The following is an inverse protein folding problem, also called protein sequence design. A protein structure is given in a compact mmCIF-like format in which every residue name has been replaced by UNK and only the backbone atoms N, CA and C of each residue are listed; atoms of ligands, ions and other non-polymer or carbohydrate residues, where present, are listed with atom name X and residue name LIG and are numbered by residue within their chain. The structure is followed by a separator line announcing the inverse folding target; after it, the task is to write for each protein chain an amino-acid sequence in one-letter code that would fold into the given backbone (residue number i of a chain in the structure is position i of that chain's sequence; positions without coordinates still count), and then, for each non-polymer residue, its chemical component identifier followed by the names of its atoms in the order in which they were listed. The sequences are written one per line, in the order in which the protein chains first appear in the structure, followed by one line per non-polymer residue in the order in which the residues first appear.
data_IF_434826643492
#
_entry.id   IF_434826643492
#
_cell.length_a   1.000
_cell.length_b   1.000
_cell.length_c   1.000
_cell.angle_alpha   90.00
_cell.angle_beta   90.00
_cell.angle_gamma   90.00
#
_symmetry.space_group_name_H-M   'P 1'
#
loop_
_entity.id
_entity.type
_entity.pdbx_description
1 polymer ?
#
# COMPACT_ATOMS: atom_id res chain seq x y z
N UNK A 1 -29.00 10.33 25.48
CA UNK A 1 -27.55 11.39 25.10
C UNK A 1 -26.43 10.81 25.34
N UNK A 2 -26.39 9.68 26.34
CA UNK A 2 -24.65 9.10 26.41
C UNK A 2 -24.24 8.31 24.61
N UNK A 3 -25.13 7.80 24.58
CA UNK A 3 -24.77 7.09 22.94
C UNK A 3 -23.60 7.74 22.15
N UNK A 4 -24.46 9.09 21.90
CA UNK A 4 -23.46 9.75 20.87
C UNK A 4 -22.06 10.56 20.91
N UNK A 5 -22.04 10.56 22.24
CA UNK A 5 -21.17 11.49 22.62
C UNK A 5 -19.34 10.32 22.50
N UNK A 6 -19.94 9.21 23.38
CA UNK A 6 -19.33 7.73 23.13
C UNK A 6 -18.48 7.37 21.53
N UNK A 7 -19.59 7.95 21.29
CA UNK A 7 -19.14 7.01 19.57
C UNK A 7 -17.88 8.16 19.14
N UNK A 8 -18.09 9.33 19.41
CA UNK A 8 -17.51 10.28 18.82
C UNK A 8 -15.69 10.30 19.14
N UNK A 9 -15.88 10.03 20.44
CA UNK A 9 -14.53 9.74 21.18
C UNK A 9 -13.96 8.82 21.08
N UNK A 10 -14.32 7.71 20.78
CA UNK A 10 -13.88 6.43 20.11
C UNK A 10 -12.99 6.64 18.92
N UNK A 11 -13.86 7.42 17.99
CA UNK A 11 -13.19 7.55 16.43
C UNK A 11 -11.68 8.82 16.73
N UNK A 12 -12.07 9.81 17.78
CA UNK A 12 -10.67 10.35 17.80
C UNK A 12 -9.94 9.53 18.75
N UNK A 13 -9.61 9.02 19.54
CA UNK A 13 -8.79 8.14 20.26
C UNK A 13 -8.19 7.26 19.24
N UNK A 14 -9.11 6.31 18.30
CA UNK A 14 -8.26 5.79 17.25
C UNK A 14 -7.71 6.58 16.40
N UNK A 15 -7.93 8.03 15.96
CA UNK A 15 -6.90 8.38 15.12
C UNK A 15 -5.65 8.92 16.18
N UNK A 16 -5.79 9.43 16.96
CA UNK A 16 -4.49 9.76 17.94
C UNK A 16 -3.76 8.43 18.09
N UNK A 17 -4.08 7.33 18.28
CA UNK A 17 -3.19 6.43 18.32
C UNK A 17 -2.67 6.11 16.46
N UNK A 18 -3.62 6.05 15.77
CA UNK A 18 -2.76 5.81 14.63
C UNK A 18 -1.66 7.21 14.13
N UNK A 19 -2.05 8.52 14.88
CA UNK A 19 -0.88 9.46 14.29
C UNK A 19 0.05 9.10 15.21
N UNK A 20 -0.11 8.95 16.51
CA UNK A 20 1.02 8.35 17.31
C UNK A 20 1.81 7.13 16.48
N UNK A 21 1.30 6.20 16.39
CA UNK A 21 2.53 4.77 15.28
C UNK A 21 3.15 5.72 14.34
N UNK A 22 2.34 6.55 13.81
CA UNK A 22 3.07 7.35 12.18
C UNK A 22 3.85 7.79 12.39
N UNK A 23 4.04 9.06 13.57
CA UNK A 23 4.81 9.77 14.13
C UNK A 23 6.16 8.98 14.82
N UNK A 24 5.67 7.54 15.05
CA UNK A 24 6.88 6.76 15.92
C UNK A 24 7.70 6.15 14.64
N UNK A 25 7.32 6.26 13.44
CA UNK A 25 7.88 5.58 11.92
C UNK A 25 8.74 7.04 11.84
N UNK A 26 8.08 7.76 11.62
CA UNK A 26 8.71 9.40 10.38
C UNK A 26 10.14 9.59 11.68
N UNK A 27 10.23 8.90 13.11
CA UNK A 27 11.06 8.98 14.06
C UNK A 27 12.28 7.74 13.88
N UNK A 28 11.68 6.93 13.56
CA UNK A 28 12.41 5.73 13.56
C UNK A 28 13.27 6.05 12.25
N UNK A 29 12.72 6.67 10.92
CA UNK A 29 13.33 6.88 9.73
C UNK A 29 14.66 7.69 9.81
N UNK A 30 14.32 8.71 10.55
CA UNK A 30 15.22 10.01 10.86
C UNK A 30 16.46 9.37 11.60
N UNK A 31 16.18 8.28 12.85
CA UNK A 31 17.10 7.70 13.46
C UNK A 31 17.92 7.08 12.53
N UNK A 32 17.82 6.31 11.55
CA UNK A 32 18.12 5.15 10.94
C UNK A 32 18.77 5.81 9.90
N UNK A 33 18.48 7.05 8.95
CA UNK A 33 19.38 7.88 8.30
C UNK A 33 20.44 8.47 8.99
N UNK A 34 19.79 8.84 9.90
CA UNK A 34 21.38 9.88 10.90
C UNK A 34 22.38 8.88 11.31
N UNK A 35 21.80 7.46 11.17
CA UNK A 35 23.23 6.58 11.64
C UNK A 35 24.27 5.68 10.36
N UNK A 36 23.27 5.91 9.38
CA UNK A 36 23.91 5.50 8.02
C UNK A 36 25.02 6.36 7.97
N UNK A 37 26.48 5.56 7.71
CA UNK A 37 27.15 6.42 7.18
C UNK A 37 27.39 6.82 5.96
N UNK A 38 27.19 5.85 5.06
CA UNK A 38 27.26 5.97 3.44
C UNK A 38 25.91 5.01 3.10
N UNK A 39 25.50 5.63 2.34
CA UNK A 39 24.55 4.76 1.00
C UNK A 39 24.74 4.51 -0.39
N UNK A 40 24.59 3.91 -0.71
CA UNK A 40 25.02 3.59 -2.29
C UNK A 40 23.61 4.58 -2.71
N UNK A 41 23.57 4.94 -4.64
CA UNK A 41 22.41 5.66 -4.81
C UNK A 41 21.64 4.80 -5.05
N UNK A 42 21.64 3.36 -5.33
CA UNK A 42 20.64 2.51 -5.48
C UNK A 42 19.61 2.24 -3.78
N UNK A 43 20.36 2.42 -2.94
CA UNK A 43 19.74 2.64 -1.45
C UNK A 43 18.97 3.37 -1.27
N UNK A 44 19.65 4.60 -1.67
CA UNK A 44 19.21 5.91 -1.43
C UNK A 44 17.70 6.64 -2.31
N UNK A 45 17.61 5.71 -3.52
CA UNK A 45 16.47 6.04 -4.30
C UNK A 45 15.55 4.83 -3.74
N UNK A 46 15.43 3.29 -2.67
CA UNK A 46 14.77 2.90 -2.25
C UNK A 46 14.52 3.30 -0.86
N UNK A 47 15.32 3.94 -0.51
CA UNK A 47 15.18 5.01 0.74
C UNK A 47 13.99 5.89 0.33
N UNK A 48 14.20 7.02 -0.56
CA UNK A 48 13.03 7.76 -0.56
C UNK A 48 11.78 7.18 -1.44
N UNK A 49 11.94 5.56 -1.64
CA UNK A 49 10.33 5.16 -1.85
C UNK A 49 9.64 5.24 -0.51
N UNK A 50 10.85 4.62 0.39
CA UNK A 50 9.89 4.34 1.87
C UNK A 50 9.62 5.68 2.18
N UNK A 51 9.90 6.98 2.32
CA UNK A 51 10.06 8.27 2.74
C UNK A 51 8.73 8.33 2.21
N UNK A 52 8.74 8.53 0.80
CA UNK A 52 7.18 8.35 0.23
C UNK A 52 6.35 8.11 0.89
N UNK A 53 6.14 6.51 1.33
CA UNK A 53 5.22 6.07 1.69
C UNK A 53 5.15 6.21 2.73
N UNK A 54 6.10 6.23 4.19
CA UNK A 54 5.97 6.76 5.36
C UNK A 54 4.83 7.87 5.55
N UNK A 55 5.97 8.53 5.17
CA UNK A 55 5.39 10.60 4.97
C UNK A 55 3.62 10.40 4.57
N UNK A 56 3.30 10.28 3.85
CA UNK A 56 2.35 10.16 3.53
C UNK A 56 1.35 9.46 4.01
N UNK A 57 1.65 8.06 4.27
CA UNK A 57 1.12 7.46 5.37
C UNK A 57 0.83 8.55 7.08
N UNK A 58 1.89 9.14 7.12
CA UNK A 58 1.88 9.48 8.33
C UNK A 58 1.12 11.00 8.10
N UNK A 59 0.75 11.17 7.12
CA UNK A 59 -0.03 12.78 6.74
C UNK A 59 -1.73 12.30 7.12
N UNK A 60 -1.44 11.05 5.81
CA UNK A 60 -3.44 10.90 5.97
C UNK A 60 -3.60 9.76 7.23
N UNK A 61 -2.93 9.62 8.27
CA UNK A 61 -3.01 9.05 9.50
C UNK A 61 -3.42 10.55 10.39
N UNK A 62 -3.03 11.01 10.41
CA UNK A 62 -3.01 12.69 11.23
C UNK A 62 -4.40 13.40 10.46
N UNK A 63 -4.66 13.56 9.31
CA UNK A 63 -5.71 14.32 8.85
C UNK A 63 -6.90 12.59 7.67
N UNK A 64 -6.99 12.00 8.17
CA UNK A 64 -7.78 11.07 7.70
C UNK A 64 -8.93 11.45 6.70
N UNK A 65 -9.04 11.19 5.42
CA UNK A 65 -10.40 11.57 4.90
C UNK A 65 -10.90 10.04 4.09
N UNK A 66 -12.18 10.02 3.99
CA UNK A 66 -12.87 8.64 3.21
C UNK A 66 -13.10 9.30 1.61
N UNK A 67 -11.99 8.97 0.77
CA UNK A 67 -11.65 10.10 -0.34
C UNK A 67 -13.41 9.84 -1.68
N UNK A 68 -13.52 8.68 -1.56
CA UNK A 68 -14.84 8.00 -2.30
C UNK A 68 -16.11 8.65 -1.76
N UNK A 69 -16.64 9.21 -0.12
CA UNK A 69 -17.89 9.81 0.07
C UNK A 69 -17.17 11.16 0.32
N UNK A 70 -16.37 11.74 0.29
CA UNK A 70 -15.47 13.18 0.40
C UNK A 70 -15.33 13.68 1.91
N UNK A 71 -15.65 12.71 3.03
CA UNK A 71 -15.70 12.42 4.27
C UNK A 71 -14.61 13.09 5.02
N UNK A 72 -14.44 14.03 5.82
CA UNK A 72 -12.92 14.49 6.39
C UNK A 72 -13.53 14.20 7.93
N UNK A 73 -12.16 14.02 8.59
CA UNK A 73 -12.19 13.62 10.35
C UNK A 73 -12.20 15.10 10.54
N UNK A 74 -11.55 15.71 10.52
CA UNK A 74 -11.28 17.33 10.48
C UNK A 74 -11.41 18.72 9.52
N UNK A 75 -11.74 19.54 9.64
CA UNK A 75 -11.59 20.98 8.83
C UNK A 75 -10.28 21.06 8.97
N UNK A 76 -9.81 21.25 7.20
CA UNK A 76 -8.28 21.96 7.08
C UNK A 76 -8.09 21.77 5.48
N UNK A 77 -7.52 22.91 5.01
CA UNK A 77 -7.16 23.52 4.18
C UNK A 77 -6.51 22.24 3.09
N UNK A 78 -5.73 21.40 3.86
CA UNK A 78 -4.74 20.78 3.43
C UNK A 78 -5.29 18.96 3.07
N UNK A 79 -6.51 18.98 4.09
CA UNK A 79 -7.48 17.43 4.43
C UNK A 79 -8.42 17.27 3.26
N UNK A 80 -8.08 17.82 2.29
CA UNK A 80 -9.34 17.67 0.79
C UNK A 80 -8.96 16.01 0.30
N UNK A 81 -10.51 15.44 -0.04
CA UNK A 81 -10.02 14.91 -1.19
C UNK A 81 -8.97 14.82 -1.96
N UNK A 82 -8.80 15.81 -2.65
CA UNK A 82 -7.57 16.29 -3.77
C UNK A 82 -6.70 15.77 -3.81
N UNK A 83 -5.92 16.42 -2.09
CA UNK A 83 -4.73 16.62 -1.32
C UNK A 83 -4.10 14.78 -1.14
N UNK A 84 -5.59 14.43 -0.81
CA UNK A 84 -5.16 13.11 0.32
C UNK A 84 -5.25 12.34 -0.75
N UNK A 85 -5.66 11.94 -2.01
CA UNK A 85 -5.75 11.41 -2.73
C UNK A 85 -4.26 11.33 -4.02
N UNK A 86 -3.89 12.61 -3.98
CA UNK A 86 -2.77 12.86 -4.90
C UNK A 86 -1.07 12.18 -3.69
N UNK A 87 -1.68 12.33 -2.49
CA UNK A 87 -0.59 11.85 -1.34
C UNK A 87 -0.34 10.25 -1.54
N UNK A 88 -1.62 9.65 -1.87
CA UNK A 88 -2.22 8.40 -1.27
C UNK A 88 -1.37 7.60 -3.20
N UNK A 89 -1.76 8.27 -4.16
CA UNK A 89 -1.39 8.19 -5.42
C UNK A 89 0.21 8.14 -5.69
N UNK A 90 1.22 9.05 -5.27
CA UNK A 90 2.39 8.88 -4.78
C UNK A 90 3.03 7.81 -3.63
N UNK A 91 2.32 7.53 -2.34
CA UNK A 91 2.66 6.54 -1.94
C UNK A 91 2.03 5.37 -2.20
N UNK A 92 1.45 5.03 -2.94
CA UNK A 92 1.46 3.51 -3.42
C UNK A 92 1.79 3.60 -5.16
N UNK A 93 2.23 4.28 -5.74
CA UNK A 93 3.55 3.56 -6.57
C UNK A 93 5.19 3.95 -6.05
N UNK A 94 4.70 4.58 -5.05
CA UNK A 94 6.88 4.18 -4.26
C UNK A 94 6.46 2.71 -3.82
N UNK A 95 5.35 2.38 -3.23
CA UNK A 95 5.36 1.10 -2.79
C UNK A 95 5.42 -0.10 -3.04
N UNK A 96 4.56 -0.13 -4.49
CA UNK A 96 4.98 -1.24 -5.65
C UNK A 96 6.28 -0.81 -6.56
N UNK A 97 6.79 -0.07 -6.68
CA UNK A 97 8.01 -0.02 -7.46
C UNK A 97 8.91 -0.27 -5.99
N UNK A 98 9.02 -0.14 -4.54
CA UNK A 98 9.81 -0.42 -3.99
C UNK A 98 9.87 -1.89 -4.08
N UNK A 99 8.65 -2.71 -4.00
CA UNK A 99 8.68 -3.77 -4.40
C UNK A 99 8.72 -4.86 -5.32
N UNK A 100 8.55 -4.43 -6.57
CA UNK A 100 9.15 -4.80 -7.53
C UNK A 100 10.76 -4.40 -7.80
N UNK A 101 11.41 -3.82 -7.08
CA UNK A 101 12.82 -3.81 -7.02
C UNK A 101 13.45 -4.75 -6.07
N UNK A 102 13.06 -4.70 -4.97
CA UNK A 102 13.26 -6.21 -4.08
C UNK A 102 13.09 -7.17 -4.78
N UNK A 103 12.09 -7.41 -5.25
CA UNK A 103 12.19 -8.86 -6.31
C UNK A 103 12.76 -9.14 -7.39
N UNK A 104 13.14 -7.97 -8.13
CA UNK A 104 14.30 -7.77 -8.86
C UNK A 104 15.18 -7.87 -9.04
N UNK A 105 15.83 -7.57 -7.79
CA UNK A 105 17.31 -8.29 -7.02
C UNK A 105 17.12 -9.13 -5.93
N UNK A 106 16.49 -9.62 -5.69
CA UNK A 106 15.89 -11.34 -5.08
C UNK A 106 16.21 -12.47 -6.83
N UNK A 107 15.32 -12.14 -7.90
CA UNK A 107 15.02 -13.11 -9.06
C UNK A 107 16.36 -12.97 -9.75
N UNK A 108 17.53 -11.83 -9.73
CA UNK A 108 18.63 -11.55 -10.53
C UNK A 108 19.74 -12.62 -9.40
N UNK A 109 19.49 -12.55 -8.19
CA UNK A 109 20.81 -13.07 -7.44
C UNK A 109 20.22 -14.82 -7.51
N UNK A 110 19.03 -15.17 -7.59
CA UNK A 110 19.03 -16.57 -8.31
C UNK A 110 18.98 -16.84 -9.88
N UNK A 111 18.85 -15.92 -10.61
CA UNK A 111 19.56 -16.34 -11.92
C UNK A 111 21.24 -16.66 -11.52
N UNK A 112 21.88 -15.86 -10.80
CA UNK A 112 23.40 -16.49 -11.09
C UNK A 112 23.45 -17.87 -10.61
N UNK A 113 22.44 -18.38 -9.78
CA UNK A 113 23.22 -19.94 -9.09
C UNK A 113 22.14 -20.26 -10.04
N UNK A 114 20.77 -20.00 -10.62
CA UNK A 114 20.23 -21.14 -11.64
C UNK A 114 19.86 -20.54 -12.81
N UNK A 115 21.69 -20.73 -13.75
CA UNK A 115 21.47 -19.78 -14.31
C UNK A 115 20.86 -19.99 -15.99
N UNK A 116 20.64 -21.65 -15.94
CA UNK A 116 19.91 -22.74 -17.06
C UNK A 116 18.45 -22.15 -17.01
N UNK A 117 17.57 -21.58 -15.74
CA UNK A 117 16.28 -21.47 -15.31
C UNK A 117 15.89 -20.57 -16.60
N UNK A 118 15.08 -21.22 -17.22
CA UNK A 118 14.24 -19.79 -18.63
C UNK A 118 13.43 -19.33 -17.80
N UNK A 119 12.15 -19.79 -16.45
CA UNK A 119 11.70 -19.65 -15.80
C UNK A 119 12.05 -17.91 -15.37
N UNK A 120 12.93 -18.00 -15.13
CA UNK A 120 13.51 -16.98 -14.11
C UNK A 120 13.45 -15.58 -14.70
N UNK A 121 13.84 -15.46 -16.13
CA UNK A 121 13.59 -13.85 -16.94
C UNK A 121 12.37 -13.67 -17.04
N UNK A 122 11.53 -14.56 -17.42
CA UNK A 122 9.97 -14.39 -17.77
C UNK A 122 9.42 -13.74 -16.13
N UNK A 123 9.79 -14.25 -15.08
CA UNK A 123 9.31 -13.82 -13.68
C UNK A 123 9.96 -12.17 -13.39
N UNK A 124 11.33 -12.00 -13.80
CA UNK A 124 11.71 -11.04 -13.99
C UNK A 124 10.69 -9.92 -14.86
N UNK A 125 10.36 -10.17 -16.28
CA UNK A 125 8.88 -9.35 -16.88
C UNK A 125 7.69 -9.05 -16.02
N UNK A 126 7.32 -10.38 -15.58
CA UNK A 126 6.19 -9.94 -15.16
C UNK A 126 6.31 -9.34 -13.81
N UNK A 127 7.21 -9.56 -13.14
CA UNK A 127 7.50 -8.51 -11.80
C UNK A 127 7.65 -6.82 -12.21
N UNK A 128 8.18 -6.80 -13.40
CA UNK A 128 8.77 -5.66 -13.53
C UNK A 128 7.15 -4.64 -14.12
N UNK A 129 6.06 -5.75 -14.55
CA UNK A 129 4.99 -4.87 -15.15
C UNK A 129 3.90 -4.71 -14.22
N UNK A 130 4.17 -5.23 -12.66
CA UNK A 130 3.65 -5.11 -11.93
C UNK A 130 3.42 -3.27 -11.48
N UNK A 131 4.13 -2.75 -11.86
CA UNK A 131 4.13 -1.20 -11.58
C UNK A 131 3.31 -0.83 -12.58
N UNK A 132 3.41 -1.38 -14.02
CA UNK A 132 2.28 -0.45 -15.29
C UNK A 132 0.79 -0.54 -14.70
N UNK A 133 0.53 -2.18 -14.29
CA UNK A 133 -0.79 -2.76 -13.53
C UNK A 133 -1.11 -1.90 -12.64
N UNK A 134 -0.36 -1.20 -11.28
CA UNK A 134 -0.77 -0.47 -10.74
C UNK A 134 -1.01 0.85 -10.71
N UNK A 135 -0.42 1.38 -11.63
CA UNK A 135 -0.31 2.65 -12.32
C UNK A 135 -2.52 2.88 -12.68
N UNK A 136 -2.47 1.43 -13.47
CA UNK A 136 -3.36 1.32 -14.17
C UNK A 136 -4.53 1.33 -12.76
N UNK A 137 -4.70 0.62 -11.64
CA UNK A 137 -4.89 0.31 -10.63
C UNK A 137 -5.27 2.52 -10.06
N UNK A 138 -4.25 3.30 -9.99
CA UNK A 138 -4.06 4.67 -9.28
C UNK A 138 -5.38 5.17 -10.15
N UNK A 139 -4.85 5.21 -11.68
CA UNK A 139 -5.85 6.05 -12.78
C UNK A 139 -7.38 5.55 -12.36
N UNK A 140 -7.76 4.21 -12.40
CA UNK A 140 -8.98 3.59 -11.97
C UNK A 140 -9.72 4.46 -10.67
N UNK A 141 -8.64 4.35 -9.22
CA UNK A 141 -9.55 5.01 -8.10
C UNK A 141 -9.31 6.84 -8.64
N UNK A 142 -8.37 7.29 -9.42
CA UNK A 142 -9.28 8.26 -9.75
C UNK A 142 -10.19 8.78 -10.56
N UNK A 143 -10.74 7.37 -11.58
CA UNK A 143 -11.80 8.01 -12.27
C UNK A 143 -12.91 7.55 -11.13
N UNK A 144 -12.92 6.51 -9.59
CA UNK A 144 -14.13 6.72 -9.09
C UNK A 144 -14.16 7.47 -8.04
N UNK A 145 -12.73 8.08 -7.62
CA UNK A 145 -13.01 9.24 -6.65
C UNK A 145 -13.67 10.68 -7.43
N UNK A 146 -13.49 11.03 -8.70
CA UNK A 146 -13.45 11.77 -9.52
C UNK A 146 -15.10 11.77 -9.93
N UNK A 147 -15.86 10.96 -10.12
CA UNK A 147 -17.08 10.50 -11.02
C UNK A 147 -17.78 10.04 -9.56
N UNK A 148 -17.39 9.35 -8.64
CA UNK A 148 -17.91 8.66 -7.68
C UNK A 148 -18.82 7.53 -8.12
N UNK A 149 -18.28 6.61 -8.62
CA UNK A 149 -18.77 5.80 -9.53
C UNK A 149 -17.89 4.82 -8.95
N UNK A 150 -18.44 3.66 -7.85
CA UNK A 150 -17.80 2.55 -7.02
C UNK A 150 -17.19 1.33 -8.15
N UNK A 151 -17.48 1.15 -9.57
CA UNK A 151 -17.17 0.46 -9.71
C UNK A 151 -15.73 0.60 -10.07
N UNK A 152 -15.13 1.58 -11.00
CA UNK A 152 -13.75 2.11 -10.25
C UNK A 152 -13.12 1.66 -9.65
N UNK A 153 -13.45 1.78 -8.14
CA UNK A 153 -12.76 1.21 -7.00
C UNK A 153 -12.45 -0.27 -7.08
N UNK A 154 -13.93 -0.95 -7.44
CA UNK A 154 -14.29 -2.46 -7.55
C UNK A 154 -13.28 -2.95 -8.32
N UNK A 155 -12.80 -1.96 -9.84
CA UNK A 155 -11.88 -2.02 -10.59
C UNK A 155 -9.85 -2.18 -10.30
N UNK A 156 -9.51 -0.91 -9.23
CA UNK A 156 -8.85 -0.70 -8.84
C UNK A 156 -8.26 -1.83 -7.29
N UNK A 157 -9.34 -2.27 -6.60
CA UNK A 157 -9.17 -2.90 -5.56
C UNK A 157 -8.76 -4.89 -6.81
N UNK A 158 -9.52 -5.00 -7.79
CA UNK A 158 -9.30 -6.24 -8.17
C UNK A 158 -7.77 -6.25 -8.64
N UNK A 159 -7.03 -4.96 -9.12
CA UNK A 159 -5.77 -5.05 -9.71
C UNK A 159 -5.26 -5.10 -8.97
N UNK A 160 -4.86 -4.45 -7.45
CA UNK A 160 -3.92 -4.92 -6.31
C UNK A 160 -4.44 -6.06 -5.82
N UNK A 161 -5.36 -7.07 -5.96
CA UNK A 161 -5.47 -7.96 -5.76
C UNK A 161 -5.06 -9.19 -6.63
N UNK A 162 -4.76 -8.89 -8.07
CA UNK A 162 -4.06 -9.35 -9.03
C UNK A 162 -2.73 -9.22 -8.89
N UNK A 163 -2.31 -7.91 -8.41
CA UNK A 163 -0.84 -8.20 -8.32
C UNK A 163 -0.36 -8.68 -7.31
N UNK A 164 -1.34 -8.65 -6.02
CA UNK A 164 -0.84 -9.58 -4.93
C UNK A 164 -0.78 -11.18 -5.27
N UNK A 165 -1.64 -11.94 -6.06
CA UNK A 165 -1.75 -12.98 -6.48
C UNK A 165 -0.65 -12.90 -7.41
N UNK A 166 0.29 -12.10 -8.34
CA UNK A 166 0.92 -12.37 -9.02
C UNK A 166 2.70 -12.43 -8.25
N UNK A 167 2.54 -11.59 -6.84
CA UNK A 167 3.83 -11.78 -6.14
C UNK A 167 3.51 -13.07 -5.65
N UNK A 168 2.51 -13.89 -4.80
CA UNK A 168 2.63 -14.79 -4.41
C UNK A 168 3.13 -16.23 -5.10
N UNK A 169 2.65 -15.84 -6.53
CA UNK A 169 3.08 -17.22 -6.91
C UNK A 169 5.34 -16.65 -7.53
N UNK A 170 5.31 -15.52 -8.02
CA UNK A 170 6.92 -15.34 -7.71
C UNK A 170 7.37 -15.78 -6.56
N UNK A 171 6.80 -15.23 -5.41
CA UNK A 171 7.58 -15.59 -4.18
C UNK A 171 7.43 -17.86 -3.59
N UNK A 172 6.33 -17.96 -4.30
CA UNK A 172 6.39 -19.55 -4.38
C UNK A 172 7.69 -20.41 -4.97
N UNK A 173 7.14 -19.81 -6.63
CA UNK A 173 8.56 -20.34 -7.19
C UNK A 173 9.62 -20.64 -6.97
N UNK A 174 10.11 -18.90 -6.57
CA UNK A 174 11.39 -19.12 -6.02
C UNK A 174 11.64 -20.12 -5.07
N UNK A 175 10.62 -20.07 -3.85
CA UNK A 175 10.53 -20.71 -2.51
C UNK A 175 11.07 -22.24 -2.73
N UNK A 176 10.28 -22.56 -3.76
CA UNK A 176 10.64 -24.63 -4.36
C UNK A 176 11.50 -24.29 -4.69
N UNK A 177 12.35 -23.37 -5.30
CA UNK A 177 13.66 -23.27 -6.44
C UNK A 177 14.84 -23.04 -5.50
N UNK A 178 14.82 -22.14 -4.58
CA UNK A 178 15.94 -22.19 -3.29
C UNK A 178 15.73 -23.10 -2.18
N UNK A 179 14.90 -23.78 -2.03
CA UNK A 179 14.40 -24.35 -0.91
C UNK A 179 15.78 -25.89 -0.96
N UNK A 180 16.15 -26.65 -2.03
CA UNK A 180 17.07 -27.83 -2.38
C UNK A 180 18.52 -26.84 -2.28
N UNK A 181 18.90 -25.91 -1.90
CA UNK A 181 20.19 -25.08 -2.05
C UNK A 181 20.27 -24.71 -0.50
N UNK A 182 21.11 -25.43 0.14
CA UNK A 182 22.01 -24.81 1.41
C UNK A 182 23.12 -23.99 1.82
N UNK A 183 24.14 -24.23 0.67
CA UNK A 183 25.62 -23.62 0.63
C UNK A 183 25.89 -22.52 0.77
N UNK A 184 25.07 -21.45 -0.17
CA UNK A 184 25.14 -20.25 -0.31
C UNK A 184 24.17 -19.26 0.86
N UNK A 185 24.84 -18.28 1.76
CA UNK A 185 24.60 -17.69 2.30
C UNK A 185 23.47 -16.89 2.08
N UNK A 186 23.70 -16.30 0.66
CA UNK A 186 22.70 -15.12 0.16
C UNK A 186 21.40 -15.93 -0.04
N UNK A 187 21.11 -17.52 -0.78
CA UNK A 187 20.08 -18.08 -0.76
C UNK A 187 19.57 -18.14 0.61
N UNK A 188 20.38 -18.43 1.39
CA UNK A 188 19.30 -18.78 3.02
C UNK A 188 18.71 -17.56 3.74
N UNK A 189 19.40 -16.61 3.36
CA UNK A 189 18.49 -15.30 3.54
C UNK A 189 17.10 -15.51 2.57
N UNK A 190 17.14 -15.56 1.46
CA UNK A 190 16.31 -15.68 0.56
C UNK A 190 15.02 -16.41 0.93
N UNK A 191 15.90 -17.63 0.76
CA UNK A 191 14.78 -18.86 1.61
C UNK A 191 14.02 -18.77 3.21
N UNK A 192 14.61 -17.67 4.20
CA UNK A 192 13.66 -17.32 5.33
C UNK A 192 13.03 -16.20 4.95
N UNK A 193 13.02 -15.27 3.85
CA UNK A 193 12.58 -13.92 3.68
C UNK A 193 11.08 -14.58 2.51
N UNK A 194 11.26 -15.73 1.87
CA UNK A 194 10.10 -15.85 0.96
C UNK A 194 8.80 -16.38 1.97
N UNK A 195 8.79 -17.73 2.73
CA UNK A 195 8.44 -17.90 3.54
C UNK A 195 6.81 -16.66 4.46
N UNK A 196 7.60 -15.28 4.89
CA UNK A 196 7.21 -14.39 5.32
C UNK A 196 6.23 -13.48 4.11
N UNK A 197 6.66 -13.57 3.04
CA UNK A 197 6.02 -12.88 1.83
C UNK A 197 4.82 -13.96 1.57
N UNK A 198 4.61 -15.05 1.67
CA UNK A 198 4.40 -16.26 0.96
C UNK A 198 2.83 -15.79 1.72
N UNK A 199 2.62 -15.56 3.21
CA UNK A 199 2.03 -15.42 4.58
C UNK A 199 1.63 -14.32 4.49
N UNK A 200 2.09 -12.96 4.04
CA UNK A 200 1.33 -11.53 3.90
C UNK A 200 0.79 -11.79 2.61
N UNK A 201 1.56 -12.50 1.74
CA UNK A 201 0.68 -11.99 0.75
C UNK A 201 -0.87 -12.97 0.71
N UNK A 202 -1.10 -14.11 1.12
CA UNK A 202 -1.78 -14.82 1.32
C UNK A 202 -3.32 -14.29 2.36
N UNK A 203 -2.63 -13.70 3.31
CA UNK A 203 -3.59 -12.79 4.12
C UNK A 203 -4.25 -11.82 3.35
N UNK A 204 -3.37 -10.66 2.60
CA UNK A 204 -3.16 -9.84 1.67
C UNK A 204 -4.80 -10.11 0.34
N UNK A 205 -4.18 -11.01 -0.21
CA UNK A 205 -5.01 -11.45 -1.30
C UNK A 205 -6.50 -11.93 -0.36
N UNK A 206 -6.44 -12.47 0.77
CA UNK A 206 -7.86 -13.11 1.26
C UNK A 206 -8.80 -11.99 1.75
N UNK A 207 -8.13 -10.92 2.91
CA UNK A 207 -8.46 -9.81 3.03
C UNK A 207 -9.34 -9.20 1.49
N UNK A 208 -8.39 -8.87 0.16
CA UNK A 208 -8.94 -8.28 -0.68
C UNK A 208 -10.01 -8.78 -1.27
N UNK A 209 -9.61 -10.25 -1.49
CA UNK A 209 -10.81 -10.98 -2.61
C UNK A 209 -11.93 -11.35 -1.56
N UNK A 210 -11.79 -11.60 0.13
CA UNK A 210 -13.20 -11.89 0.74
C UNK A 210 -14.22 -10.64 1.26
N UNK A 211 -12.97 -9.42 1.23
CA UNK A 211 -13.81 -8.48 1.95
C UNK A 211 -14.08 -6.93 0.84
N UNK A 212 -13.13 -6.29 0.47
CA UNK A 212 -12.63 -5.19 0.13
C UNK A 212 -13.36 -5.27 -1.51
N UNK A 213 -12.87 -5.97 -2.41
CA UNK A 213 -13.73 -6.36 -3.89
C UNK A 213 -15.27 -6.22 -3.45
N UNK A 214 -15.50 -7.09 -2.79
CA UNK A 214 -16.76 -7.16 -3.00
C UNK A 214 -17.62 -6.13 -2.04
N UNK A 215 -17.00 -5.16 -1.03
CA UNK A 215 -17.87 -4.25 -0.50
C UNK A 215 -17.55 -3.63 -1.43
N UNK A 216 -17.13 -3.09 -2.50
CA UNK A 216 -17.39 -2.25 -3.66
C UNK A 216 -17.83 -2.32 -4.86
N UNK A 217 -18.00 -3.79 -4.71
CA UNK A 217 -18.90 -4.30 -5.70
C UNK A 217 -20.38 -4.06 -5.44
N UNK A 218 -20.28 -4.65 -4.03
CA UNK A 218 -22.06 -4.51 -3.19
C UNK A 218 -22.29 -2.16 -3.14
N UNK A 219 -21.50 -2.06 -2.81
CA UNK A 219 -21.96 -0.53 -3.16
C UNK A 219 -21.92 0.20 -4.48
N UNK A 220 -21.56 -0.23 -5.44
CA UNK A 220 -21.57 0.09 -6.76
C UNK A 220 -23.08 -0.89 -7.32
N UNK A 221 -23.43 -1.43 -7.19
CA UNK A 221 -24.83 -1.98 -7.01
C UNK A 221 -25.72 -1.72 -6.44
N UNK A 222 -25.59 -1.04 -5.23
CA UNK A 222 -26.72 -0.21 -4.33
C UNK A 222 -26.82 1.29 -5.22
N UNK A 223 -25.42 1.71 -5.78
CA UNK A 223 -25.36 3.06 -6.22
C UNK A 223 -25.87 3.39 -7.77
N UNK A 224 -26.28 2.22 -8.41
CA UNK A 224 -26.39 2.13 -9.57
C UNK A 224 -27.64 3.27 -10.57
N UNK A 225 -28.57 3.40 -9.50
CA UNK A 225 -29.15 4.67 -9.75
C UNK A 225 -28.96 5.99 -9.93
N UNK A 226 -28.18 6.11 -8.59
CA UNK A 226 -27.44 7.51 -8.57
C UNK A 226 -26.96 8.00 -9.48
N UNK A 227 -27.34 9.48 -9.89
CA UNK A 227 -26.47 10.30 -11.25
C UNK A 227 -24.77 10.32 -10.74
N UNK A 228 -24.25 9.59 -11.80
CA UNK A 228 -22.82 9.51 -11.36
C UNK A 228 -22.35 11.42 -11.92
N UNK A 229 -21.10 11.70 -11.24
CA UNK A 229 -20.37 13.15 -11.33
C UNK A 229 -20.08 13.26 -12.84
N UNK A 230 -20.02 14.15 -13.66
CA UNK A 230 -18.83 14.71 -14.78
C UNK A 230 -17.67 14.55 -13.91
N UNK A 231 -16.88 14.70 -14.77
CA UNK A 231 -15.63 15.22 -14.51
C UNK A 231 -15.27 16.46 -13.89
N UNK A 232 -15.15 17.51 -14.26
CA UNK A 232 -15.49 19.16 -13.79
C UNK A 232 -16.00 19.19 -12.59
N UNK A 233 -17.40 18.91 -12.58
CA UNK A 233 -18.19 18.90 -10.73
C UNK A 233 -17.08 18.44 -10.43
N UNK A 234 -16.69 16.76 -10.56
CA UNK A 234 -16.21 16.12 -9.47
C UNK A 234 -14.92 16.50 -9.14
N UNK A 235 -13.77 16.87 -9.90
CA UNK A 235 -12.62 17.54 -9.55
C UNK A 235 -12.96 18.87 -8.39
N UNK A 236 -14.02 19.80 -9.26
CA UNK A 236 -13.62 20.91 -8.50
C UNK A 236 -14.64 20.31 -6.55
N UNK A 237 -15.49 19.14 -6.56
CA UNK A 237 -15.86 19.01 -5.19
C UNK A 237 -14.62 18.13 -4.67
N UNK A 238 -13.83 17.81 -5.02
CA UNK A 238 -12.81 17.22 -4.43
C UNK A 238 -11.81 18.00 -3.36
N UNK A 239 -12.08 19.08 -3.61
CA UNK A 239 -11.56 20.56 -3.37
C UNK A 239 -12.15 20.90 -1.85
N UNK A 240 -12.76 20.20 -1.71
CA UNK A 240 -13.76 20.07 -0.05
C UNK A 240 -14.21 18.94 0.03
N UNK A 241 -14.28 19.33 1.70
CA UNK A 241 -15.45 17.75 2.14
C UNK A 241 -16.67 17.96 1.92
N UNK A 242 -17.26 17.12 1.63
CA UNK A 242 -18.88 17.06 1.56
C UNK A 242 -19.12 17.12 3.17
N UNK A 243 -18.09 16.65 4.40
CA UNK A 243 -18.82 16.29 4.97
C UNK A 243 -17.44 16.24 5.88
N UNK A 244 -17.59 17.30 7.38
CA UNK A 244 -16.31 17.12 8.69
C UNK A 244 -17.28 16.66 9.68
N UNK A 245 -16.88 15.24 10.04
CA UNK A 245 -17.57 14.39 11.25
C UNK A 245 -17.05 13.59 11.81
N UNK A 246 -16.84 13.57 13.05
CA UNK A 246 -16.04 12.61 14.11
C UNK A 246 -17.19 11.07 14.12
N UNK A 247 -18.63 11.36 13.72
CA UNK A 247 -19.27 10.07 14.16
C UNK A 247 -18.55 8.61 13.72
N UNK A 248 -18.86 7.90 14.74
CA UNK A 248 -18.31 6.45 14.55
C UNK A 248 -18.73 5.60 12.84
N UNK A 249 -20.26 6.05 13.06
CA UNK A 249 -21.05 5.40 11.51
C UNK A 249 -20.47 5.22 10.46
N UNK A 250 -19.40 6.75 9.88
CA UNK A 250 -19.15 6.98 8.88
C UNK A 250 -17.56 6.46 8.95
N UNK A 251 -16.45 6.37 9.84
CA UNK A 251 -15.61 5.57 10.34
C UNK A 251 -15.34 4.35 10.84
N UNK A 252 -16.25 3.38 10.55
CA UNK A 252 -16.42 2.10 11.12
C UNK A 252 -16.01 1.07 10.21
N UNK A 253 -16.61 1.26 9.23
CA UNK A 253 -16.09 0.93 7.68
C UNK A 253 -14.42 0.41 7.41
N UNK A 254 -13.96 2.10 7.44
CA UNK A 254 -13.00 2.30 6.86
C UNK A 254 -11.50 2.21 8.10
N UNK A 255 -11.89 2.43 9.62
CA UNK A 255 -10.62 1.95 10.71
C UNK A 255 -9.93 0.60 9.77
N UNK A 256 -10.44 -0.16 10.17
CA UNK A 256 -9.33 -1.50 9.49
C UNK A 256 -8.90 -1.21 8.71
N UNK A 257 -9.19 -0.94 7.48
CA UNK A 257 -8.47 -0.69 6.55
C UNK A 257 -7.17 0.73 6.69
N UNK A 258 -7.91 1.74 7.38
CA UNK A 258 -6.98 3.21 7.43
C UNK A 258 -6.11 2.05 8.36
N UNK A 259 -6.03 1.43 9.22
CA UNK A 259 -5.32 1.15 10.33
C UNK A 259 -4.68 -0.08 9.67
N UNK A 260 -4.88 -0.64 9.32
CA UNK A 260 -3.86 -2.02 8.09
C UNK A 260 -2.64 -1.40 7.29
N UNK A 261 -3.36 -0.20 6.16
CA UNK A 261 -2.77 0.05 5.62
C UNK A 261 -1.61 1.16 6.06
N UNK A 262 -1.92 2.57 7.16
CA UNK A 262 -1.17 3.15 7.91
C UNK A 262 -0.21 2.37 8.89
N UNK A 263 -0.37 1.44 8.90
CA UNK A 263 0.38 0.57 9.86
C UNK A 263 1.02 -0.77 9.23
N UNK A 264 0.77 -1.63 8.94
CA UNK A 264 1.50 -2.83 8.41
C UNK A 264 2.15 -2.58 6.80
N UNK A 265 1.36 -1.81 6.25
CA UNK A 265 1.71 -1.07 5.15
C UNK A 265 3.13 -0.42 5.31
N UNK A 266 3.26 0.57 5.95
CA UNK A 266 4.38 1.22 5.98
C UNK A 266 5.61 0.33 6.89
N UNK A 267 5.04 -0.88 7.83
CA UNK A 267 6.07 -1.69 8.34
C UNK A 267 6.66 -2.51 7.34
N UNK A 268 6.00 -2.84 6.43
CA UNK A 268 6.27 -3.75 5.38
C UNK A 268 7.15 -2.93 3.94
N UNK A 269 7.14 -1.67 4.05
CA UNK A 269 8.02 -0.90 3.29
C UNK A 269 9.72 -0.42 4.28
N UNK A 270 9.13 -0.22 5.18
CA UNK A 270 10.30 -0.43 6.05
C UNK A 270 11.04 -1.72 5.91
N UNK A 271 10.41 -2.86 6.18
CA UNK A 271 10.99 -4.01 6.51
C UNK A 271 11.38 -4.54 5.12
N UNK A 272 11.40 -4.57 3.99
CA UNK A 272 11.70 -4.54 2.75
C UNK A 272 12.97 -4.02 2.22
N UNK A 273 13.28 -2.52 2.88
CA UNK A 273 14.01 -1.91 2.62
C UNK A 273 15.32 -2.49 3.06
N UNK A 274 15.43 -2.65 4.36
CA UNK A 274 16.08 -2.90 5.76
C UNK A 274 16.61 -4.57 5.18
N UNK A 275 15.68 -5.12 5.06
CA UNK A 275 15.94 -6.74 4.26
C UNK A 275 16.96 -6.72 3.32
N UNK A 276 16.55 -5.90 1.75
CA UNK A 276 17.07 -5.55 0.77
C UNK A 276 18.82 -4.90 0.85
N UNK A 277 18.74 -3.76 1.79
CA UNK A 277 20.33 -3.91 2.32
C UNK A 277 20.77 -4.74 2.97
N UNK A 278 20.60 -5.09 3.67
CA UNK A 278 21.16 -6.45 4.52
C UNK A 278 21.67 -7.56 3.41
N UNK A 279 20.54 -7.76 2.37
CA UNK A 279 20.85 -8.74 1.30
C UNK A 279 21.78 -8.26 0.25
N UNK A 280 21.84 -7.05 -0.50
CA UNK A 280 22.85 -6.74 -1.01
C UNK A 280 24.14 -6.74 -0.02
N UNK A 281 24.30 -6.49 1.14
CA UNK A 281 25.67 -6.42 1.91
C UNK A 281 26.40 -7.97 1.75
N UNK A 282 25.69 -8.71 1.31
CA UNK A 282 26.11 -10.42 1.29
C UNK A 282 26.63 -10.92 -0.03
N UNK A 283 26.48 -10.23 -0.75
CA UNK A 283 26.88 -10.24 -2.31
C UNK A 283 27.22 -9.23 -3.07
#
# INVERSE_FOLDING_TARGET
MTSKTFSDNTTKIWNYGLSFISILNILFLVVYFLNEKKMSDYNLFLFILVINYTVAGTFRSIRPVVEGERICLFKSNISVPLVTRSVATIAELSYITLLVLVFNGIIKKVMKVYPKNKILPVLLLVNFLLIGFNALAQFSCWVGTITTDKIWNAVEESIWAGSGIVVLFIALYLFCLVSGNSGDKTIGMIKSFLPVVIIISLIYIGFMILVDVPMYIKKAKNEKNIKKRDVETGINELKSCSAVTQKMEFWRHEIPWLSGYFTFGVWSSIALFIWNKRFLKLG
#
